data_IF_965737799470
#
_entry.id   IF_965737799470
#
_cell.length_a   1.000
_cell.length_b   1.000
_cell.length_c   1.000
_cell.angle_alpha   90.00
_cell.angle_beta   90.00
_cell.angle_gamma   90.00
#
_symmetry.space_group_name_H-M   'P 1'
#
loop_
_entity.id
_entity.type
_entity.pdbx_description
1 polymer ?
#
# COMPACT_ATOMS: atom_id res chain seq x y z
N UNK A 1 -5.33 31.23 20.47
CA UNK A 1 -5.04 30.59 21.48
C UNK A 1 -6.30 29.31 21.57
N UNK A 2 -7.66 29.94 22.32
CA UNK A 2 -8.69 28.57 22.11
C UNK A 2 -9.19 28.81 20.95
N UNK A 3 -9.57 29.44 20.51
CA UNK A 3 -10.31 29.36 19.30
C UNK A 3 -9.67 28.54 18.04
N UNK A 4 -8.33 28.94 18.09
CA UNK A 4 -6.92 28.03 17.39
C UNK A 4 -7.01 26.68 17.07
N UNK A 5 -7.08 26.47 18.73
CA UNK A 5 -7.51 25.33 19.36
C UNK A 5 -8.33 24.32 18.71
N UNK A 6 -9.05 24.67 18.77
CA UNK A 6 -10.74 24.31 18.58
C UNK A 6 -10.74 24.01 17.35
N UNK A 7 -10.14 24.88 16.47
CA UNK A 7 -9.56 24.75 14.80
C UNK A 7 -8.99 23.71 14.45
N UNK A 8 -7.82 23.75 15.12
CA UNK A 8 -6.94 22.30 15.01
C UNK A 8 -7.51 21.22 15.19
N UNK A 9 -8.38 21.50 16.46
CA UNK A 9 -9.25 19.85 16.84
C UNK A 9 -10.15 19.85 15.69
N UNK A 10 -11.02 21.01 15.13
CA UNK A 10 -12.23 20.44 14.48
C UNK A 10 -11.52 20.08 13.32
N UNK A 11 -10.85 20.53 12.42
CA UNK A 11 -10.20 20.41 11.11
C UNK A 11 -9.31 18.80 11.45
N UNK A 12 -8.47 18.42 12.93
CA UNK A 12 -8.25 16.80 12.92
C UNK A 12 -9.26 16.10 12.43
N UNK A 13 -9.99 16.17 13.73
CA UNK A 13 -11.60 15.50 13.81
C UNK A 13 -12.62 15.15 12.41
N UNK A 14 -12.31 16.19 11.46
CA UNK A 14 -12.58 16.65 10.17
C UNK A 14 -12.34 15.59 9.25
N UNK A 15 -10.53 15.40 9.05
CA UNK A 15 -10.03 14.83 8.34
C UNK A 15 -10.23 13.20 8.90
N UNK A 16 -10.53 13.03 10.22
CA UNK A 16 -10.33 11.70 10.68
C UNK A 16 -11.82 10.91 10.50
N UNK A 17 -12.89 11.90 10.50
CA UNK A 17 -14.49 11.85 9.95
C UNK A 17 -14.82 11.50 8.74
N UNK A 18 -13.78 12.27 7.64
CA UNK A 18 -14.04 12.29 6.64
C UNK A 18 -13.18 11.14 6.15
N UNK A 19 -12.08 10.47 6.44
CA UNK A 19 -11.48 9.43 6.26
C UNK A 19 -12.03 8.07 7.33
N UNK A 20 -13.07 8.04 8.03
CA UNK A 20 -13.69 7.24 8.53
C UNK A 20 -14.88 6.85 7.60
N UNK A 21 -15.74 7.91 7.17
CA UNK A 21 -16.67 7.24 5.56
C UNK A 21 -16.13 6.98 4.72
N UNK A 22 -14.80 6.98 4.40
CA UNK A 22 -13.86 6.85 3.08
C UNK A 22 -13.25 5.24 3.33
N UNK A 23 -13.41 4.64 4.02
CA UNK A 23 -12.00 3.64 4.05
C UNK A 23 -12.05 2.56 5.30
N UNK A 24 -13.32 1.42 5.04
CA UNK A 24 -13.08 -0.24 5.08
C UNK A 24 -12.81 -0.64 4.04
N UNK A 25 -11.27 -0.61 3.74
CA UNK A 25 -10.59 -1.87 3.12
C UNK A 25 -10.91 -2.76 2.73
N UNK A 26 -11.57 -3.44 1.94
CA UNK A 26 -11.88 -4.86 2.35
C UNK A 26 -11.19 -5.83 2.93
N UNK A 27 -11.76 -6.89 2.93
CA UNK A 27 -11.24 -8.17 3.80
C UNK A 27 -10.14 -8.93 2.59
N UNK A 28 -8.99 -9.32 2.90
CA UNK A 28 -8.29 -9.87 2.01
C UNK A 28 -8.88 -11.11 1.04
N UNK A 29 -8.88 -11.34 0.05
CA UNK A 29 -9.38 -12.78 -0.37
C UNK A 29 -8.81 -14.11 0.25
N UNK A 30 -9.79 -14.95 -0.06
CA UNK A 30 -9.03 -16.09 0.17
C UNK A 30 -8.56 -16.65 -0.67
N UNK A 31 -7.95 -17.61 -0.54
CA UNK A 31 -6.29 -18.40 -1.21
C UNK A 31 -7.19 -18.93 -2.49
N UNK A 32 -8.74 -19.59 -2.61
CA UNK A 32 -9.35 -19.71 -3.79
C UNK A 32 -9.93 -18.55 -4.42
N UNK A 33 -10.57 -17.07 -3.81
CA UNK A 33 -10.47 -16.42 -4.60
C UNK A 33 -9.54 -15.16 -5.16
N UNK A 34 -8.53 -15.46 -4.76
CA UNK A 34 -6.72 -14.78 -4.93
C UNK A 34 -6.59 -15.80 -6.22
N UNK A 35 -7.06 -17.02 -6.31
CA UNK A 35 -6.84 -17.96 -7.29
C UNK A 35 -7.66 -17.52 -8.63
N UNK A 36 -8.61 -17.35 -8.34
CA UNK A 36 -10.07 -17.27 -9.38
C UNK A 36 -10.15 -15.57 -9.84
N UNK A 37 -9.17 -15.16 -8.98
CA UNK A 37 -9.42 -13.57 -9.25
C UNK A 37 -7.78 -13.40 -10.37
N UNK A 38 -6.77 -13.97 -10.13
CA UNK A 38 -5.60 -13.75 -11.17
C UNK A 38 -6.04 -15.22 -12.40
N UNK A 39 -6.58 -15.93 -12.36
CA UNK A 39 -7.51 -16.58 -13.45
C UNK A 39 -7.95 -15.20 -14.61
N UNK A 40 -9.13 -15.09 -13.41
CA UNK A 40 -9.44 -13.82 -14.29
C UNK A 40 -8.69 -12.50 -15.30
N UNK A 41 -7.66 -12.41 -14.40
CA UNK A 41 -6.93 -11.31 -14.82
C UNK A 41 -6.03 -11.81 -15.55
N UNK A 42 -5.67 -12.84 -16.21
CA UNK A 42 -4.89 -13.61 -17.29
C UNK A 42 -5.85 -13.49 -18.39
N UNK A 43 -7.11 -13.95 -18.11
CA UNK A 43 -8.23 -13.68 -19.40
C UNK A 43 -8.10 -12.80 -19.54
N UNK A 44 -7.93 -11.29 -19.19
CA UNK A 44 -7.93 -9.93 -19.47
C UNK A 44 -8.92 -9.30 -18.65
N UNK A 45 -9.46 -9.64 -17.69
CA UNK A 45 -10.33 -9.32 -16.78
C UNK A 45 -10.39 -7.97 -16.17
N UNK A 46 -10.50 -6.69 -16.75
CA UNK A 46 -9.62 -5.17 -16.00
C UNK A 46 -10.41 -5.14 -14.59
N UNK A 47 -11.60 -5.66 -14.29
CA UNK A 47 -12.56 -6.12 -12.94
C UNK A 47 -11.43 -6.44 -12.01
N UNK A 48 -10.64 -7.88 -12.32
CA UNK A 48 -10.15 -8.66 -11.50
C UNK A 48 -8.90 -8.05 -10.95
N UNK A 49 -8.01 -7.22 -11.36
CA UNK A 49 -6.74 -6.18 -11.42
C UNK A 49 -7.60 -5.31 -10.56
N UNK A 50 -8.67 -4.75 -10.57
CA UNK A 50 -8.95 -4.09 -9.28
C UNK A 50 -9.55 -4.27 -8.24
N UNK A 51 -9.86 -5.44 -8.13
CA UNK A 51 -10.43 -6.27 -7.08
C UNK A 51 -8.88 -7.12 -6.45
N UNK A 52 -7.82 -7.12 -7.01
CA UNK A 52 -6.74 -7.88 -6.44
C UNK A 52 -6.29 -6.24 -5.72
N UNK A 53 -5.60 -5.16 -6.12
CA UNK A 53 -5.55 -4.07 -5.73
C UNK A 53 -6.27 -3.88 -4.45
N UNK A 54 -7.72 -3.56 -5.10
CA UNK A 54 -8.11 -3.10 -3.39
C UNK A 54 -8.34 -3.76 -2.28
N UNK A 55 -8.47 -5.34 -2.58
CA UNK A 55 -8.29 -6.50 -1.36
C UNK A 55 -6.75 -6.54 -1.03
N UNK A 56 -5.57 -6.03 -1.15
CA UNK A 56 -3.97 -5.30 -0.92
C UNK A 56 -4.10 -4.76 -0.34
N UNK A 57 -4.50 -2.98 -0.38
CA UNK A 57 -4.44 -1.63 -0.06
C UNK A 57 -3.92 -2.27 1.66
N UNK A 58 -4.70 -2.91 2.61
CA UNK A 58 -4.49 -2.88 3.88
C UNK A 58 -2.96 -2.90 4.41
N UNK A 59 -2.11 -4.06 3.30
CA UNK A 59 -0.65 -4.65 3.23
C UNK A 59 -0.12 -3.40 2.72
N UNK A 60 -0.52 -2.70 1.97
CA UNK A 60 0.39 -1.30 1.69
C UNK A 60 0.39 -0.03 2.87
N UNK A 61 -0.91 -0.08 3.52
CA UNK A 61 -0.71 0.41 4.77
C UNK A 61 0.01 0.16 5.94
N UNK A 62 0.01 -1.15 5.81
CA UNK A 62 0.78 -1.94 6.92
C UNK A 62 2.30 -1.36 7.06
N UNK A 63 2.89 -2.25 5.48
CA UNK A 63 4.23 -1.69 5.24
C UNK A 63 4.47 -0.48 5.59
N UNK A 64 3.94 0.71 4.83
CA UNK A 64 4.08 2.08 4.91
C UNK A 64 4.66 2.64 6.45
N UNK A 65 3.61 2.21 7.54
CA UNK A 65 3.78 2.47 8.47
C UNK A 65 5.21 2.06 9.65
N UNK A 66 5.94 1.07 8.91
CA UNK A 66 7.09 0.70 9.22
C UNK A 66 8.16 2.13 9.42
N UNK A 67 8.31 2.35 7.66
CA UNK A 67 8.74 3.31 7.29
C UNK A 67 8.49 5.12 8.04
N UNK A 68 8.98 5.19 9.14
CA UNK A 68 8.70 6.61 9.91
C UNK A 68 9.06 7.34 9.09
N UNK A 69 8.35 8.28 8.85
CA UNK A 69 8.37 9.72 7.99
C UNK A 69 7.74 10.93 8.36
N UNK A 70 8.09 11.85 8.42
CA UNK A 70 7.48 13.10 9.20
C UNK A 70 5.70 12.58 8.63
N UNK A 71 4.85 13.52 9.27
CA UNK A 71 3.22 13.27 9.08
C UNK A 71 3.15 13.75 8.05
N UNK A 72 3.68 14.74 7.45
CA UNK A 72 3.31 14.52 5.89
C UNK A 72 3.74 13.52 4.86
N UNK A 73 4.64 12.64 5.30
CA UNK A 73 5.58 12.14 4.31
C UNK A 73 4.34 10.94 4.04
N UNK A 74 3.61 10.35 4.98
CA UNK A 74 3.00 9.17 5.31
C UNK A 74 2.18 8.80 3.79
N UNK A 75 1.31 9.73 3.36
CA UNK A 75 0.68 9.69 2.15
C UNK A 75 1.13 9.52 1.08
N UNK A 76 2.31 10.56 0.67
CA UNK A 76 3.51 9.91 0.13
C UNK A 76 4.13 8.28 -0.72
N UNK A 77 3.79 7.85 0.79
CA UNK A 77 4.81 6.27 1.27
C UNK A 77 3.31 5.48 0.74
N UNK A 78 2.36 5.57 1.09
CA UNK A 78 1.09 4.81 0.59
C UNK A 78 1.32 4.67 -0.44
N UNK A 79 1.22 6.12 -1.41
CA UNK A 79 0.77 6.21 -3.05
C UNK A 79 2.01 5.22 -3.87
N UNK A 80 3.15 5.50 -3.20
CA UNK A 80 4.67 4.95 -3.61
C UNK A 80 4.45 3.44 -3.27
N UNK A 81 4.07 2.73 -1.99
CA UNK A 81 3.75 1.25 -2.45
C UNK A 81 2.54 0.97 -3.00
N UNK A 82 2.05 1.83 -3.30
CA UNK A 82 1.06 1.14 -3.95
C UNK A 82 1.12 1.06 -5.66
N UNK A 83 2.10 2.18 -5.92
CA UNK A 83 2.57 1.64 -7.41
C UNK A 83 3.57 0.29 -7.23
N UNK A 84 4.08 0.12 -6.20
CA UNK A 84 4.65 -1.46 -5.47
C UNK A 84 3.77 -2.26 -5.84
N UNK A 85 2.45 -2.38 -4.88
CA UNK A 85 1.13 -3.49 -5.31
C UNK A 85 1.09 -3.87 -6.69
N UNK A 86 0.78 -2.47 -7.76
CA UNK A 86 0.39 -2.44 -8.93
C UNK A 86 1.86 -3.29 -9.94
N UNK A 87 2.82 -3.28 -9.81
CA UNK A 87 3.89 -3.52 -9.91
C UNK A 87 3.80 -5.44 -9.26
N UNK A 88 3.35 -5.59 -8.43
CA UNK A 88 3.25 -7.07 -7.91
C UNK A 88 2.54 -7.86 -8.97
N UNK A 89 1.06 -6.83 -8.79
CA UNK A 89 -0.28 -7.38 -9.39
C UNK A 89 0.23 -7.51 -11.13
N UNK A 90 1.12 -6.94 -11.44
CA UNK A 90 1.32 -6.65 -13.05
C UNK A 90 2.71 -8.20 -13.51
N UNK A 91 3.41 -8.16 -12.76
CA UNK A 91 4.06 -9.24 -12.61
C UNK A 91 4.52 -10.86 -11.65
N UNK A 92 3.33 -10.86 -10.56
CA UNK A 92 3.00 -11.74 -10.10
C UNK A 92 2.74 -12.97 -10.77
N UNK A 93 3.26 -14.57 -10.54
CA UNK A 93 3.60 -15.69 -11.42
C UNK A 93 2.96 -16.91 -10.03
N UNK A 94 1.86 -17.17 -10.41
CA UNK A 94 1.13 -17.73 -9.71
C UNK A 94 1.51 -19.78 -9.51
N UNK A 95 1.96 -19.97 -10.53
CA UNK A 95 2.65 -21.29 -10.52
C UNK A 95 4.00 -21.37 -9.55
N UNK A 96 4.21 -20.16 -9.32
CA UNK A 96 5.71 -20.57 -7.62
C UNK A 96 5.17 -20.90 -6.42
N UNK A 97 4.23 -21.30 -6.39
CA UNK A 97 3.79 -21.77 -4.72
C UNK A 97 3.78 -20.81 -4.08
N UNK A 98 4.21 -19.52 -4.37
CA UNK A 98 4.53 -18.74 -3.17
C UNK A 98 2.98 -17.94 -3.25
N UNK A 99 2.54 -17.34 -1.94
CA UNK A 99 1.14 -16.31 -1.66
C UNK A 99 1.77 -15.45 -2.24
N UNK A 100 0.82 -14.89 -2.96
CA UNK A 100 0.63 -13.35 -3.54
C UNK A 100 1.18 -12.13 -2.91
N UNK A 101 0.34 -12.09 -0.99
CA UNK A 101 1.28 -11.47 -0.08
C UNK A 101 2.49 -11.20 -0.18
N UNK A 102 3.42 -12.47 0.05
CA UNK A 102 4.50 -12.47 0.19
C UNK A 102 5.22 -11.58 -0.92
N UNK A 103 5.00 -12.24 -1.76
CA UNK A 103 5.54 -11.14 -3.01
C UNK A 103 5.44 -10.26 -3.14
N UNK A 104 4.07 -9.61 -3.05
CA UNK A 104 3.52 -7.68 -3.19
C UNK A 104 4.44 -7.15 -1.66
N UNK A 105 4.37 -8.02 -0.74
CA UNK A 105 5.44 -7.12 0.37
C UNK A 105 6.85 -6.92 -0.07
N UNK A 106 7.35 -7.48 -0.81
CA UNK A 106 9.06 -7.17 -1.17
C UNK A 106 8.52 -6.70 -2.14
N UNK A 107 8.08 -6.42 -3.65
CA UNK A 107 7.76 -5.12 -4.15
C UNK A 107 7.04 -3.82 -3.66
N UNK A 108 6.54 -4.15 -2.41
CA UNK A 108 5.96 -2.76 -1.78
C UNK A 108 7.20 -2.00 -1.16
N UNK A 109 7.67 -3.15 -0.14
CA UNK A 109 8.95 -2.19 0.30
C UNK A 109 10.24 -1.94 -0.57
N UNK A 110 10.38 -2.35 -1.85
CA UNK A 110 11.47 -2.33 -2.54
C UNK A 110 11.05 -1.09 -3.04
N UNK A 111 9.81 -0.84 -3.61
CA UNK A 111 9.49 0.73 -4.25
C UNK A 111 9.20 2.14 -3.31
N UNK A 112 9.04 1.61 -1.64
CA UNK A 112 9.05 2.95 -0.27
C UNK A 112 10.81 2.99 -0.26
N UNK A 113 11.91 1.96 -0.54
CA UNK A 113 13.35 2.16 -0.55
C UNK A 113 14.09 2.48 -1.47
N UNK A 114 13.64 2.39 -2.88
CA UNK A 114 14.08 3.12 -4.04
C UNK A 114 13.70 4.80 -3.84
N UNK A 115 12.54 5.22 -3.23
CA UNK A 115 12.12 6.47 -3.11
C UNK A 115 13.23 7.11 -1.78
N UNK A 116 13.26 6.57 -0.75
CA UNK A 116 14.56 7.06 0.49
C UNK A 116 15.63 7.09 -0.16
N UNK A 117 16.63 6.26 -1.22
CA UNK A 117 17.57 6.28 -1.70
C UNK A 117 17.57 7.41 -2.53
N UNK A 118 16.57 7.75 -3.31
CA UNK A 118 16.85 9.26 -4.24
C UNK A 118 17.08 10.23 -2.94
N UNK A 119 16.28 10.04 -1.97
CA UNK A 119 15.60 11.29 -1.63
C UNK A 119 16.69 11.88 -0.65
N UNK A 120 17.53 10.39 -0.07
CA UNK A 120 18.64 10.51 0.80
C UNK A 120 19.58 9.48 0.76
N UNK A 121 20.57 9.81 -0.54
CA UNK A 121 21.78 8.77 -1.48
C UNK A 121 22.54 8.60 -0.02
N UNK A 122 22.59 9.17 0.96
CA UNK A 122 24.08 8.75 2.14
C UNK A 122 23.31 7.70 3.46
N UNK A 123 21.86 7.39 3.54
CA UNK A 123 21.38 6.18 3.48
C UNK A 123 21.37 5.01 3.08
N UNK A 124 21.16 4.87 1.84
CA UNK A 124 21.50 4.19 0.87
C UNK A 124 22.88 2.46 1.08
N UNK A 125 23.87 3.17 1.92
CA UNK A 125 24.94 2.61 2.02
C UNK A 125 24.81 1.34 3.33
N UNK A 126 23.95 1.62 4.43
CA UNK A 126 23.92 0.94 5.46
C UNK A 126 22.48 -0.01 6.02
N UNK A 127 21.58 -0.38 4.66
CA UNK A 127 20.79 -1.27 5.08
C UNK A 127 21.03 -2.39 3.94
N UNK A 128 21.18 -3.59 4.54
CA UNK A 128 21.48 -4.72 3.92
C UNK A 128 20.45 -5.23 3.10
N UNK A 129 21.04 -6.04 2.07
CA UNK A 129 20.32 -6.40 0.77
C UNK A 129 19.44 -7.74 1.11
#
# INVERSE_FOLDING_TARGET
MLLSLLQFFSARFLYLALHLESGSFPRPLTPREEAAAFEALREGDPAAREKIIRHNLRLVAHIAKKYYALPGDQDDLISIGTIGLIKAVNTFDSTRQARFSTYASRCIENAILTKQRIENPRVSRQQPA
#
